data_IF_329066438918
#
_entry.id   IF_329066438918
#
_cell.length_a   1.000
_cell.length_b   1.000
_cell.length_c   1.000
_cell.angle_alpha   90.00
_cell.angle_beta   90.00
_cell.angle_gamma   90.00
#
_symmetry.space_group_name_H-M   'P 1'
#
loop_
_entity.id
_entity.type
_entity.pdbx_description
1 polymer ?
#
# COMPACT_ATOMS: atom_id res chain seq x y z
N UNK A 1 -9.55 -2.95 -52.08
CA UNK A 1 -8.65 -3.88 -50.98
C UNK A 1 -9.18 -2.85 -50.00
N UNK A 2 -9.60 -3.06 -48.82
CA UNK A 2 -9.48 -2.51 -47.37
C UNK A 2 -9.15 -3.46 -46.68
N UNK A 3 -7.80 -3.92 -46.28
CA UNK A 3 -7.38 -4.46 -45.28
C UNK A 3 -7.53 -4.01 -44.26
N UNK A 4 -8.53 -4.15 -43.36
CA UNK A 4 -8.79 -3.46 -41.68
C UNK A 4 -7.96 -4.93 -41.27
N UNK A 5 -7.20 -4.26 -40.27
CA UNK A 5 -6.42 -5.06 -39.36
C UNK A 5 -7.28 -5.66 -38.21
N UNK A 6 -7.08 -6.98 -37.97
CA UNK A 6 -8.00 -7.33 -37.09
C UNK A 6 -7.71 -6.68 -35.77
N UNK A 7 -8.85 -5.99 -34.91
CA UNK A 7 -8.71 -5.30 -33.66
C UNK A 7 -7.95 -6.58 -33.00
N UNK A 8 -6.95 -5.85 -32.29
CA UNK A 8 -5.93 -6.64 -31.16
C UNK A 8 -7.24 -7.05 -30.02
N UNK A 9 -8.02 -8.21 -30.07
CA UNK A 9 -8.54 -8.73 -28.97
C UNK A 9 -7.83 -9.06 -27.55
N UNK A 10 -7.99 -8.54 -26.83
CA UNK A 10 -7.21 -8.77 -25.51
C UNK A 10 -7.18 -10.35 -25.19
N UNK A 11 -6.41 -10.97 -24.78
CA UNK A 11 -6.56 -12.26 -24.96
C UNK A 11 -7.28 -13.48 -24.34
N UNK A 12 -7.80 -12.63 -23.60
CA UNK A 12 -8.98 -13.20 -22.97
C UNK A 12 -10.29 -13.16 -23.74
N UNK A 13 -10.23 -12.81 -24.44
CA UNK A 13 -11.36 -11.92 -25.45
C UNK A 13 -11.35 -13.60 -26.90
N UNK A 14 -10.36 -13.72 -27.15
CA UNK A 14 -9.88 -14.66 -28.43
C UNK A 14 -9.98 -16.22 -27.68
N UNK A 15 -9.95 -16.29 -26.13
CA UNK A 15 -10.02 -17.35 -25.34
C UNK A 15 -11.37 -17.38 -25.32
N UNK A 16 -11.99 -16.63 -25.21
CA UNK A 16 -14.06 -16.56 -25.17
C UNK A 16 -14.46 -16.59 -26.57
N UNK A 17 -13.85 -16.40 -28.06
CA UNK A 17 -13.90 -16.77 -29.06
C UNK A 17 -13.89 -18.48 -29.54
N UNK A 18 -12.60 -18.83 -28.88
CA UNK A 18 -11.97 -20.26 -29.29
C UNK A 18 -13.02 -21.52 -28.23
N UNK A 19 -13.24 -20.50 -26.94
CA UNK A 19 -14.59 -21.61 -26.58
C UNK A 19 -15.85 -21.57 -27.04
N UNK A 20 -16.37 -20.67 -28.04
CA UNK A 20 -17.08 -21.01 -28.33
C UNK A 20 -17.39 -21.87 -28.99
N UNK A 21 -16.32 -21.85 -30.40
CA UNK A 21 -16.48 -22.64 -31.23
C UNK A 21 -16.22 -23.73 -30.65
N UNK A 22 -15.93 -24.70 -29.77
CA UNK A 22 -15.98 -25.63 -29.48
C UNK A 22 -17.45 -26.39 -29.27
N UNK A 23 -17.22 -27.59 -29.81
CA UNK A 23 -18.37 -28.89 -29.95
C UNK A 23 -18.54 -28.88 -28.69
N UNK A 24 -19.76 -28.88 -27.95
CA UNK A 24 -20.95 -29.42 -26.68
C UNK A 24 -20.21 -28.27 -25.55
N UNK A 25 -19.56 -27.08 -25.81
CA UNK A 25 -19.21 -25.99 -25.52
C UNK A 25 -20.43 -25.31 -24.49
N UNK A 26 -20.97 -25.64 -23.76
CA UNK A 26 -22.76 -25.08 -23.94
C UNK A 26 -22.90 -23.63 -22.76
N UNK A 27 -21.47 -23.08 -22.38
CA UNK A 27 -21.73 -21.81 -21.46
C UNK A 27 -22.04 -20.63 -22.51
N UNK A 28 -23.16 -20.50 -22.61
CA UNK A 28 -23.99 -19.46 -22.69
C UNK A 28 -23.29 -17.51 -22.29
N UNK A 29 -23.36 -16.87 -23.38
CA UNK A 29 -22.82 -15.33 -23.19
C UNK A 29 -20.85 -15.98 -22.75
N UNK A 30 -20.44 -16.58 -23.19
CA UNK A 30 -18.98 -16.26 -22.60
C UNK A 30 -18.19 -15.22 -22.94
N UNK A 31 -17.66 -14.50 -22.64
CA UNK A 31 -17.20 -13.33 -22.94
C UNK A 31 -15.67 -13.61 -22.03
N UNK A 32 -14.52 -12.59 -22.47
CA UNK A 32 -13.11 -12.74 -21.94
C UNK A 32 -12.87 -12.67 -20.25
N UNK A 33 -13.59 -11.69 -19.59
CA UNK A 33 -13.96 -11.59 -18.06
C UNK A 33 -14.34 -12.70 -17.88
N UNK A 34 -15.10 -13.44 -18.06
CA UNK A 34 -16.03 -14.37 -17.38
C UNK A 34 -15.00 -16.01 -17.71
N UNK A 35 -14.58 -16.30 -18.77
CA UNK A 35 -13.69 -16.79 -19.10
C UNK A 35 -11.90 -16.62 -18.68
N UNK A 36 -11.67 -15.60 -18.39
CA UNK A 36 -10.50 -15.39 -17.04
C UNK A 36 -10.91 -15.92 -15.78
N UNK A 37 -11.99 -14.87 -15.25
CA UNK A 37 -12.36 -15.50 -14.29
C UNK A 37 -13.04 -16.94 -13.93
N UNK A 38 -13.55 -17.57 -15.05
CA UNK A 38 -13.29 -19.55 -14.97
C UNK A 38 -11.89 -19.48 -14.66
N UNK A 39 -10.54 -19.75 -15.62
CA UNK A 39 -9.73 -19.67 -15.33
C UNK A 39 -8.62 -19.71 -13.94
N UNK A 40 -9.35 -18.72 -13.26
CA UNK A 40 -8.59 -18.31 -12.47
C UNK A 40 -8.87 -19.24 -10.80
N UNK A 41 -10.79 -19.11 -11.00
CA UNK A 41 -11.51 -20.19 -10.09
C UNK A 41 -10.32 -21.43 -10.47
N UNK A 42 -10.67 -22.29 -11.38
CA UNK A 42 -9.83 -23.58 -11.69
C UNK A 42 -8.33 -23.55 -10.92
N UNK A 43 -7.20 -22.54 -11.15
CA UNK A 43 -6.35 -22.48 -10.68
C UNK A 43 -6.20 -22.25 -8.76
N UNK A 44 -7.31 -21.55 -8.22
CA UNK A 44 -7.61 -21.56 -7.04
C UNK A 44 -7.98 -22.98 -6.60
N UNK A 45 -8.75 -23.80 -7.43
CA UNK A 45 -9.06 -24.63 -6.67
C UNK A 45 -8.22 -25.85 -6.66
N UNK A 46 -7.06 -25.78 -8.05
CA UNK A 46 -6.11 -26.62 -7.84
C UNK A 46 -5.20 -26.70 -6.50
N UNK A 47 -4.88 -25.33 -6.80
CA UNK A 47 -3.67 -25.48 -5.68
C UNK A 47 -4.12 -25.08 -4.15
N UNK A 48 -5.64 -25.41 -3.47
CA UNK A 48 -6.30 -26.04 -2.58
C UNK A 48 -5.99 -27.24 -2.37
N UNK A 49 -6.83 -27.89 -3.54
CA UNK A 49 -6.88 -29.67 -3.65
C UNK A 49 -5.62 -30.24 -3.75
N UNK A 50 -3.80 -29.70 -4.40
CA UNK A 50 -2.40 -30.08 -4.10
C UNK A 50 -2.15 -29.82 -2.44
N UNK A 51 -2.48 -28.69 -2.19
CA UNK A 51 -2.42 -28.37 -0.34
C UNK A 51 -2.92 -29.67 0.51
N UNK A 52 -4.50 -29.66 0.43
CA UNK A 52 -5.06 -30.87 1.00
C UNK A 52 -4.50 -32.30 0.65
N UNK A 53 -4.08 -32.70 -0.74
CA UNK A 53 -3.44 -33.88 -1.42
C UNK A 53 -1.84 -34.09 -0.20
N UNK A 54 -1.02 -32.99 -0.10
CA UNK A 54 0.05 -32.50 0.82
C UNK A 54 0.03 -32.95 2.34
N UNK A 55 -1.17 -32.57 2.39
CA UNK A 55 -1.47 -32.74 4.31
C UNK A 55 -1.88 -34.37 4.80
N UNK A 56 -2.99 -34.79 2.96
CA UNK A 56 -3.27 -36.32 3.40
C UNK A 56 -2.15 -37.14 3.17
N UNK A 57 -1.42 -36.90 3.51
CA UNK A 57 0.21 -37.95 3.23
C UNK A 57 -0.05 -39.14 2.77
N UNK A 58 -0.84 -40.12 1.92
CA UNK A 58 -1.22 -41.72 1.98
C UNK A 58 -1.95 -41.98 1.31
N UNK A 59 -3.03 -41.45 0.78
CA UNK A 59 -4.39 -41.60 0.42
C UNK A 59 -4.04 -41.51 -1.35
N UNK A 60 -4.17 -42.47 -2.29
CA UNK A 60 -3.92 -42.37 -3.78
C UNK A 60 -5.01 -41.44 -4.16
N UNK A 61 -4.88 -40.51 -4.84
CA UNK A 61 -5.98 -39.34 -5.42
C UNK A 61 -5.92 -40.49 -6.85
N UNK A 62 -7.13 -40.13 -7.47
CA UNK A 62 -7.55 -40.45 -8.92
C UNK A 62 -6.86 -38.87 -10.00
N UNK A 63 -5.97 -38.97 -10.32
CA UNK A 63 -5.34 -37.94 -11.18
C UNK A 63 -6.42 -38.34 -12.45
N UNK A 64 -6.84 -36.87 -12.34
CA UNK A 64 -7.71 -36.77 -14.05
C UNK A 64 -6.88 -36.07 -14.88
N UNK A 65 -6.87 -36.32 -16.19
CA UNK A 65 -6.49 -35.58 -17.26
C UNK A 65 -6.47 -33.86 -17.36
N UNK A 66 -7.61 -33.16 -16.44
CA UNK A 66 -8.06 -32.27 -16.04
C UNK A 66 -6.67 -31.41 -15.17
N UNK A 67 -6.98 -32.81 -13.79
CA UNK A 67 -5.56 -32.72 -12.85
C UNK A 67 -4.53 -32.38 -13.24
N UNK A 68 -3.91 -32.69 -14.08
CA UNK A 68 -2.49 -33.26 -15.05
C UNK A 68 -2.00 -32.02 -15.72
N UNK A 69 -3.58 -31.48 -16.79
CA UNK A 69 -2.88 -30.16 -17.38
C UNK A 69 -3.05 -28.90 -16.25
N UNK A 70 -3.98 -29.14 -15.31
CA UNK A 70 -3.51 -27.87 -14.41
C UNK A 70 -2.17 -28.23 -14.25
N UNK A 71 -1.40 -29.04 -13.59
CA UNK A 71 -0.07 -28.86 -13.11
C UNK A 71 0.68 -28.54 -13.87
N UNK A 72 0.79 -28.82 -15.51
CA UNK A 72 1.25 -28.00 -16.43
C UNK A 72 1.13 -26.41 -16.63
N UNK A 73 -0.25 -26.10 -16.77
CA UNK A 73 -0.59 -24.82 -16.59
C UNK A 73 -0.28 -23.69 -15.85
N UNK A 74 -0.55 -24.19 -14.50
CA UNK A 74 0.13 -23.63 -13.16
C UNK A 74 1.27 -22.62 -13.01
N UNK A 75 1.81 -23.43 -13.09
CA UNK A 75 3.28 -22.89 -13.26
C UNK A 75 3.79 -22.09 -14.10
N UNK A 76 3.33 -22.50 -15.57
CA UNK A 76 3.34 -21.09 -16.61
C UNK A 76 2.68 -19.87 -16.41
N UNK A 77 1.56 -20.18 -15.84
CA UNK A 77 0.73 -18.75 -14.99
C UNK A 77 1.52 -18.19 -14.56
N UNK A 78 2.01 -18.60 -13.56
CA UNK A 78 2.63 -18.02 -11.97
C UNK A 78 3.97 -17.50 -12.60
N UNK A 79 4.86 -18.05 -13.41
CA UNK A 79 6.08 -17.16 -14.38
C UNK A 79 5.51 -16.21 -15.17
N UNK A 80 4.79 -16.03 -15.62
CA UNK A 80 3.89 -15.28 -16.38
C UNK A 80 3.16 -13.54 -15.22
N UNK A 81 2.68 -14.51 -14.27
CA UNK A 81 3.00 -12.84 -13.10
C UNK A 81 3.77 -12.19 -12.30
N UNK A 82 4.98 -13.28 -12.46
CA UNK A 82 6.24 -13.12 -11.82
C UNK A 82 6.87 -11.86 -12.94
N UNK A 83 6.61 -12.17 -13.95
CA UNK A 83 7.76 -11.57 -15.09
C UNK A 83 6.64 -10.16 -15.28
N UNK A 84 5.43 -10.41 -15.31
CA UNK A 84 4.71 -9.20 -15.23
C UNK A 84 5.21 -7.87 -14.24
N UNK A 85 5.38 -8.78 -13.03
CA UNK A 85 5.70 -7.82 -11.72
C UNK A 85 7.31 -7.28 -11.67
N UNK A 86 7.98 -8.26 -12.22
CA UNK A 86 9.46 -7.54 -12.41
C UNK A 86 9.26 -6.91 -13.67
N UNK A 87 8.74 -6.38 -14.61
CA UNK A 87 8.77 -5.67 -15.68
C UNK A 87 7.89 -4.51 -14.78
N UNK A 88 6.82 -4.52 -14.21
CA UNK A 88 6.27 -3.62 -13.73
C UNK A 88 6.28 -2.54 -12.65
N UNK A 89 7.86 -3.30 -11.47
CA UNK A 89 8.67 -2.79 -10.73
C UNK A 89 9.49 -1.62 -11.55
N UNK A 90 9.34 -0.53 -11.10
CA UNK A 90 10.64 0.47 -11.62
C UNK A 90 12.12 -0.24 -11.49
N UNK A 91 12.46 -0.63 -12.61
CA UNK A 91 13.77 -0.90 -12.35
C UNK A 91 14.63 0.35 -11.99
N UNK A 92 15.50 -0.15 -10.90
CA UNK A 92 16.32 1.37 -10.30
C UNK A 92 16.14 1.22 -9.10
N UNK A 93 17.46 1.57 -8.75
CA UNK A 93 18.20 1.88 -7.00
C UNK A 93 17.24 3.45 -7.13
N UNK A 94 16.92 4.19 -7.92
CA UNK A 94 15.85 4.99 -7.62
C UNK A 94 14.37 5.11 -7.34
N UNK A 95 14.07 3.84 -6.64
CA UNK A 95 12.24 3.58 -6.46
C UNK A 95 13.11 2.95 -4.82
N UNK A 96 13.34 2.65 -4.24
CA UNK A 96 14.23 2.58 -3.40
C UNK A 96 14.56 3.82 -2.24
N UNK A 97 15.33 4.86 -2.97
CA UNK A 97 16.20 5.99 -2.71
C UNK A 97 14.83 6.85 -2.84
N UNK A 98 13.85 6.55 -3.32
CA UNK A 98 12.43 7.51 -3.52
C UNK A 98 11.50 7.01 -1.93
N UNK A 99 11.78 5.97 -2.33
CA UNK A 99 10.91 5.42 -0.72
C UNK A 99 11.70 5.93 0.58
N UNK A 100 13.39 5.79 0.79
CA UNK A 100 13.69 5.64 1.79
C UNK A 100 14.05 7.55 2.23
N UNK A 101 13.83 8.95 1.03
CA UNK A 101 14.19 10.08 1.13
C UNK A 101 12.50 10.04 1.49
N UNK A 102 11.83 9.76 0.90
CA UNK A 102 10.39 9.86 1.66
C UNK A 102 10.08 9.74 3.17
N UNK A 103 10.22 8.99 3.44
CA UNK A 103 10.66 8.29 4.85
C UNK A 103 11.77 9.29 5.77
N UNK A 104 12.89 9.71 5.21
CA UNK A 104 13.77 10.55 5.74
C UNK A 104 12.99 11.54 6.49
N UNK A 105 12.16 12.17 4.92
CA UNK A 105 11.62 13.61 5.11
C UNK A 105 10.55 13.52 6.32
N UNK A 106 9.88 12.54 6.37
CA UNK A 106 8.79 12.55 7.08
C UNK A 106 9.55 12.14 8.51
N UNK A 107 10.31 11.82 8.54
CA UNK A 107 11.02 11.30 10.16
C UNK A 107 11.52 13.12 10.58
N UNK A 108 12.16 13.69 9.54
CA UNK A 108 12.66 15.03 9.39
C UNK A 108 11.49 16.08 10.44
N UNK A 109 10.52 15.93 10.00
CA UNK A 109 9.42 16.97 10.17
C UNK A 109 9.10 16.32 11.11
N UNK A 110 8.91 15.08 11.54
CA UNK A 110 8.32 15.02 12.69
C UNK A 110 9.46 14.93 14.40
N UNK A 111 10.37 15.36 14.01
CA UNK A 111 11.39 15.91 14.72
C UNK A 111 11.31 17.19 15.15
N UNK A 112 11.28 18.08 14.18
CA UNK A 112 11.35 19.63 13.98
C UNK A 112 10.14 20.08 14.73
N UNK A 113 8.56 19.26 14.64
CA UNK A 113 7.80 19.69 15.16
C UNK A 113 7.53 19.05 16.80
N UNK A 114 8.57 18.15 17.16
CA UNK A 114 8.69 18.37 18.41
C UNK A 114 9.74 18.85 19.10
N UNK A 115 10.70 19.21 18.50
CA UNK A 115 11.69 20.87 18.71
C UNK A 115 11.00 21.58 18.97
N UNK A 116 10.09 22.13 18.10
CA UNK A 116 9.42 23.50 17.75
C UNK A 116 8.12 22.99 19.18
N UNK A 117 7.84 22.59 19.83
CA UNK A 117 6.76 22.12 20.88
C UNK A 117 7.58 22.48 22.21
N UNK A 118 9.02 21.66 22.01
CA UNK A 118 10.19 21.88 23.61
C UNK A 118 10.14 23.37 23.59
N UNK A 119 10.17 24.21 22.47
CA UNK A 119 11.15 25.66 22.48
C UNK A 119 9.55 26.69 22.93
N UNK A 120 8.01 26.15 22.36
CA UNK A 120 6.85 27.11 22.79
C UNK A 120 6.85 26.84 24.22
N UNK A 121 6.67 25.44 24.65
CA UNK A 121 7.14 25.43 25.75
C UNK A 121 7.90 26.38 26.88
N UNK A 122 8.91 26.53 26.41
CA UNK A 122 10.08 26.96 27.41
C UNK A 122 9.75 28.76 27.15
N UNK A 123 9.23 29.50 25.91
CA UNK A 123 9.08 30.53 25.70
C UNK A 123 7.72 30.86 26.53
N UNK A 124 6.96 30.16 26.50
CA UNK A 124 5.89 30.27 27.37
C UNK A 124 6.09 30.57 29.13
N UNK A 125 7.47 29.53 29.25
CA UNK A 125 7.55 29.74 30.91
C UNK A 125 8.30 30.87 30.97
N UNK A 126 9.30 31.83 29.53
CA UNK A 126 10.04 32.66 30.43
C UNK A 126 9.07 33.83 29.95
N UNK A 127 8.38 34.02 29.22
CA UNK A 127 6.79 34.83 29.27
C UNK A 127 6.53 35.41 30.59
N UNK A 128 6.41 34.15 30.89
CA UNK A 128 5.58 34.38 32.45
C UNK A 128 6.41 34.72 33.90
N UNK A 129 8.02 34.15 33.64
CA UNK A 129 8.66 34.62 34.23
C UNK A 129 8.65 36.09 34.19
N UNK A 130 9.14 36.44 33.19
CA UNK A 130 9.00 37.99 33.02
C UNK A 130 8.21 38.84 32.93
N UNK A 131 6.75 38.35 33.04
CA UNK A 131 5.89 38.48 33.41
C UNK A 131 5.70 39.31 34.63
N UNK A 132 6.13 38.21 35.47
CA UNK A 132 5.97 38.78 36.92
C UNK A 132 7.19 39.48 37.71
N UNK A 133 8.10 38.98 37.10
CA UNK A 133 9.38 39.96 37.20
C UNK A 133 9.36 41.85 36.55
N UNK A 134 8.13 41.63 35.77
CA UNK A 134 8.38 43.28 35.14
C UNK A 134 6.95 43.59 36.41
N UNK A 135 5.80 42.73 37.03
CA UNK A 135 5.22 43.29 38.14
C UNK A 135 5.82 43.30 39.29
N UNK A 136 6.87 42.31 39.82
CA UNK A 136 7.30 42.73 41.01
C UNK A 136 8.03 43.77 41.04
N UNK A 137 8.88 44.23 40.28
CA UNK A 137 9.42 45.36 39.30
C UNK A 137 8.39 46.48 40.08
N UNK A 138 7.01 46.66 39.47
CA UNK A 138 6.05 48.14 39.25
C UNK A 138 5.89 48.00 40.88
N UNK A 139 5.45 47.14 42.02
CA UNK A 139 5.38 46.27 42.67
C UNK A 139 5.92 47.18 43.81
N UNK A 140 7.13 47.05 43.68
CA UNK A 140 8.47 47.05 44.35
C UNK A 140 8.50 48.77 44.09
N UNK A 141 8.54 49.48 43.28
CA UNK A 141 8.42 50.87 42.70
C UNK A 141 7.33 51.49 43.71
N UNK A 142 5.77 51.49 43.12
CA UNK A 142 5.26 51.68 43.99
C UNK A 142 5.31 51.74 45.44
N UNK A 143 5.77 50.69 46.31
CA UNK A 143 6.14 50.43 47.38
C UNK A 143 7.41 51.62 47.94
N UNK A 144 7.99 52.09 47.27
CA UNK A 144 8.97 52.72 47.51
C UNK A 144 8.79 54.00 47.93
N UNK A 145 7.17 54.58 46.54
CA UNK A 145 6.68 55.70 46.74
C UNK A 145 5.88 55.79 47.95
N UNK A 146 5.10 54.89 48.07
CA UNK A 146 4.06 54.55 49.48
C UNK A 146 5.10 55.00 50.96
N UNK A 147 5.73 54.31 51.07
CA UNK A 147 7.04 54.52 51.99
C UNK A 147 7.41 55.87 52.00
N UNK A 148 8.18 56.26 50.75
CA UNK A 148 8.25 57.73 51.55
C UNK A 148 7.33 58.76 51.35
N UNK A 149 6.13 59.25 51.09
CA UNK A 149 4.54 59.70 51.79
C UNK A 149 4.36 59.15 52.99
N UNK A 150 4.64 57.91 53.80
CA UNK A 150 4.19 58.05 55.08
C UNK A 150 5.40 58.51 56.03
N UNK A 151 6.85 58.54 55.35
CA UNK A 151 7.90 59.09 56.12
C UNK A 151 7.90 60.48 55.95
N UNK A 152 7.10 61.37 55.20
CA UNK A 152 7.36 62.75 55.16
C UNK A 152 6.76 63.55 56.24
N UNK A 153 6.70 64.06 56.81
CA UNK A 153 6.14 64.66 58.27
C UNK A 153 5.08 65.66 57.59
#
# INVERSE_FOLDING_TARGET
>A
MHSTAPPKLHAWDSMAVALKDVEGFSRPGIDGKKAQNRFLLLVRLHKASNLEAARASGVSEDETEKSKLLDDLVPLYNDALVKKKLSAQPRGEDGQHQRLAFKKLKFEREMEEREKDRLERELDRQERQHFREMESRRKDEMMRIIQHLIQKP
#
